data_IF_572732724670
#
_entry.id   IF_572732724670
#
_cell.length_a   1.000
_cell.length_b   1.000
_cell.length_c   1.000
_cell.angle_alpha   90.00
_cell.angle_beta   90.00
_cell.angle_gamma   90.00
#
_symmetry.space_group_name_H-M   'P 1'
#
loop_
_entity.id
_entity.type
_entity.pdbx_description
1 polymer ?
#
# COMPACT_ATOMS: atom_id res chain seq x y z
N UNK A 1 55.05 13.07 38.38
CA UNK A 1 53.60 13.40 37.65
C UNK A 1 54.10 13.42 36.33
N UNK A 2 53.06 12.53 35.79
CA UNK A 2 53.31 12.22 34.19
C UNK A 2 52.27 13.08 33.54
N UNK A 3 52.27 14.48 33.40
CA UNK A 3 51.24 15.69 32.73
C UNK A 3 50.75 14.77 31.19
N UNK A 4 50.00 14.24 30.90
CA UNK A 4 49.22 14.03 29.89
C UNK A 4 48.91 14.79 28.84
N UNK A 5 49.26 15.30 27.77
CA UNK A 5 49.27 16.21 26.73
C UNK A 5 47.76 16.30 26.33
N UNK A 6 46.98 16.95 26.75
CA UNK A 6 45.67 16.88 26.31
C UNK A 6 45.54 17.86 24.70
N UNK A 7 45.30 16.16 23.59
CA UNK A 7 45.64 16.56 22.34
C UNK A 7 43.78 17.19 21.95
N UNK A 8 44.28 18.61 21.22
CA UNK A 8 42.56 19.11 21.15
C UNK A 8 42.60 18.89 19.59
N UNK A 9 41.31 18.63 19.18
CA UNK A 9 40.80 18.98 17.95
C UNK A 9 41.32 19.93 17.21
N UNK A 10 42.12 19.59 15.54
CA UNK A 10 42.93 20.33 14.63
C UNK A 10 41.29 21.01 14.17
N UNK A 11 41.42 22.46 13.78
CA UNK A 11 39.97 23.35 12.75
C UNK A 11 39.67 22.44 11.36
N UNK A 12 41.25 21.65 10.82
CA UNK A 12 40.87 20.94 10.06
C UNK A 12 40.07 19.75 9.59
N UNK A 13 40.70 19.19 10.97
CA UNK A 13 39.93 18.03 11.26
C UNK A 13 38.47 18.01 11.52
N UNK A 14 37.73 19.21 11.90
CA UNK A 14 36.42 19.44 12.17
C UNK A 14 35.89 20.10 10.77
N UNK A 15 36.44 20.71 10.34
CA UNK A 15 35.89 20.85 8.67
C UNK A 15 36.10 19.84 7.83
N UNK A 16 37.00 18.91 7.65
CA UNK A 16 37.05 18.05 6.86
C UNK A 16 35.57 16.91 7.73
N UNK A 17 35.13 16.90 8.61
CA UNK A 17 34.56 15.91 9.18
C UNK A 17 32.87 16.17 8.64
N UNK A 18 32.63 17.74 8.94
CA UNK A 18 31.24 18.40 8.42
C UNK A 18 30.88 18.51 6.88
N UNK A 19 32.24 18.03 6.31
CA UNK A 19 32.39 17.97 5.10
C UNK A 19 31.95 16.51 4.62
N UNK A 20 32.32 15.57 5.31
CA UNK A 20 31.72 14.30 4.91
C UNK A 20 30.77 13.93 5.63
N UNK A 21 30.09 14.53 6.50
CA UNK A 21 29.12 14.48 7.02
C UNK A 21 27.94 14.90 6.75
N UNK A 22 28.19 16.16 5.69
CA UNK A 22 27.39 16.63 4.34
C UNK A 22 26.53 15.57 3.44
N UNK A 23 28.10 14.91 2.94
CA UNK A 23 27.99 13.57 1.60
C UNK A 23 26.50 12.92 2.16
N UNK A 24 27.61 12.38 3.16
CA UNK A 24 26.39 10.97 3.83
C UNK A 24 24.63 11.40 3.82
N UNK A 25 24.43 12.59 4.59
CA UNK A 25 23.64 13.12 4.60
C UNK A 25 22.74 12.93 3.22
N UNK A 26 23.30 13.40 2.19
CA UNK A 26 22.72 13.98 0.92
C UNK A 26 22.25 12.55 0.52
N UNK A 27 23.04 11.69 0.51
CA UNK A 27 23.34 10.00 0.00
C UNK A 27 21.61 9.17 0.52
N UNK A 28 21.93 9.71 1.92
CA UNK A 28 20.73 9.00 2.60
C UNK A 28 19.50 9.40 3.04
N UNK A 29 18.64 10.80 2.59
CA UNK A 29 18.17 11.43 2.15
C UNK A 29 17.24 10.59 1.16
N UNK A 30 17.78 10.26 -0.24
CA UNK A 30 17.37 9.44 -1.35
C UNK A 30 16.67 7.94 -1.13
N UNK A 31 17.82 7.47 -0.09
CA UNK A 31 17.80 6.14 0.09
C UNK A 31 16.28 6.19 1.00
N UNK A 32 16.45 7.10 2.01
CA UNK A 32 15.03 6.97 2.75
C UNK A 32 14.07 7.18 2.09
N UNK A 33 13.72 7.80 1.37
CA UNK A 33 12.98 7.99 0.43
C UNK A 33 12.11 7.20 -0.50
N UNK A 34 12.98 6.46 -1.09
CA UNK A 34 12.75 4.69 -1.35
C UNK A 34 12.39 3.96 -0.88
N UNK A 35 12.96 3.65 0.41
CA UNK A 35 12.27 3.07 1.57
C UNK A 35 10.82 3.29 2.20
N UNK A 36 10.37 4.55 2.52
CA UNK A 36 9.15 4.85 3.00
C UNK A 36 8.24 4.18 1.36
N UNK A 37 8.61 4.77 0.64
CA UNK A 37 7.72 4.52 -1.12
C UNK A 37 7.32 2.84 -0.48
N UNK A 38 8.41 2.06 -0.21
CA UNK A 38 8.44 0.90 -0.51
C UNK A 38 7.16 -0.17 0.67
N UNK A 39 7.75 0.86 1.95
CA UNK A 39 6.70 0.16 3.09
C UNK A 39 5.50 0.28 2.80
N UNK A 40 4.84 1.62 2.41
CA UNK A 40 3.75 1.93 1.88
C UNK A 40 3.26 1.18 1.06
N UNK A 41 3.85 0.75 -0.53
CA UNK A 41 3.53 0.23 -1.46
C UNK A 41 2.92 -1.49 -0.25
N UNK A 42 3.97 -1.77 0.06
CA UNK A 42 3.90 -2.91 1.16
C UNK A 42 2.37 -3.07 1.82
N UNK A 43 1.82 -2.12 2.33
CA UNK A 43 1.02 -1.58 3.28
C UNK A 43 -0.55 -2.21 2.62
N UNK A 44 -0.31 -1.14 1.09
CA UNK A 44 -1.22 -1.82 0.01
C UNK A 44 -1.45 -3.04 0.06
N UNK A 45 -0.68 -3.97 -0.48
CA UNK A 45 -0.49 -4.92 -0.68
C UNK A 45 -1.20 -5.83 0.65
N UNK A 46 -1.02 -5.75 1.66
CA UNK A 46 -1.50 -6.06 2.61
C UNK A 46 -2.98 -6.33 3.04
N UNK A 47 -3.56 -4.59 2.50
CA UNK A 47 -5.03 -4.61 2.51
C UNK A 47 -5.90 -5.44 1.32
N UNK A 48 -5.07 -5.52 0.10
CA UNK A 48 -5.49 -6.39 -1.04
C UNK A 48 -5.35 -7.92 -0.39
N UNK A 49 -4.90 -8.41 0.16
CA UNK A 49 -4.65 -9.58 0.63
C UNK A 49 -6.18 -9.82 2.15
N UNK A 50 -5.86 -8.64 2.41
CA UNK A 50 -7.37 -8.86 3.45
C UNK A 50 -8.83 -8.33 2.98
N UNK A 51 -8.58 -7.87 1.83
CA UNK A 51 -9.76 -8.08 1.03
C UNK A 51 -10.08 -9.45 0.50
N UNK A 52 -8.67 -10.24 -0.09
CA UNK A 52 -9.11 -12.05 -0.27
C UNK A 52 -9.82 -11.99 0.51
N UNK A 53 -9.25 -12.28 1.81
CA UNK A 53 -9.76 -12.90 2.51
C UNK A 53 -11.69 -12.54 3.37
N UNK A 54 -11.63 -11.34 2.59
CA UNK A 54 -13.25 -10.89 3.07
C UNK A 54 -14.46 -11.13 1.41
N UNK A 55 -13.56 -11.20 0.30
CA UNK A 55 -14.26 -11.79 -0.34
C UNK A 55 -14.19 -13.57 -0.48
N UNK A 56 -13.09 -14.35 -0.13
CA UNK A 56 -13.31 -15.78 0.19
C UNK A 56 -14.74 -16.18 1.04
N UNK A 57 -14.67 -15.26 2.03
CA UNK A 57 -15.49 -15.82 3.39
C UNK A 57 -17.13 -15.12 2.52
N UNK A 58 -16.98 -14.42 1.62
CA UNK A 58 -18.30 -14.38 0.67
C UNK A 58 -18.62 -15.39 0.16
N UNK A 59 -17.80 -16.10 -0.44
CA UNK A 59 -18.43 -17.18 -1.55
C UNK A 59 -18.54 -18.54 -0.23
N UNK A 60 -17.98 -18.28 0.83
CA UNK A 60 -18.48 -19.41 1.86
C UNK A 60 -19.58 -19.23 2.08
N UNK A 61 -20.40 -18.24 2.33
CA UNK A 61 -21.51 -17.95 2.74
C UNK A 61 -22.78 -18.09 1.70
N UNK A 62 -21.76 -17.40 0.16
CA UNK A 62 -23.49 -17.25 -0.64
C UNK A 62 -23.06 -18.45 -2.16
N UNK A 63 -22.06 -18.88 -1.94
CA UNK A 63 -21.85 -20.11 -2.94
C UNK A 63 -21.25 -19.41 -4.03
N UNK A 64 -21.01 -17.99 -4.42
CA UNK A 64 -20.74 -17.19 -5.75
C UNK A 64 -19.81 -15.80 -5.21
N UNK A 65 -19.14 -15.44 -6.15
CA UNK A 65 -18.13 -14.38 -5.46
C UNK A 65 -18.49 -13.08 -5.95
N UNK A 66 -18.82 -11.70 -5.00
CA UNK A 66 -19.75 -10.73 -4.92
C UNK A 66 -19.70 -9.90 -6.50
N UNK A 67 -20.82 -9.68 -6.86
CA UNK A 67 -21.12 -8.88 -8.31
C UNK A 67 -20.30 -7.41 -8.59
N UNK A 68 -20.01 -6.81 -9.14
CA UNK A 68 -19.13 -5.31 -9.49
C UNK A 68 -20.23 -4.40 -8.60
N UNK A 69 -19.80 -3.83 -7.99
CA UNK A 69 -20.13 -2.79 -6.97
C UNK A 69 -20.33 -3.19 -5.83
N UNK A 70 -20.70 -4.51 -4.76
CA UNK A 70 -20.93 -5.12 -3.88
C UNK A 70 -19.94 -4.98 -2.66
N UNK A 71 -18.52 -4.42 -3.46
CA UNK A 71 -17.21 -4.67 -2.91
C UNK A 71 -17.29 -2.54 -2.47
N UNK A 72 -17.32 -2.59 -1.67
CA UNK A 72 -17.74 -0.54 -1.34
C UNK A 72 -16.97 -0.09 0.38
N UNK A 73 -16.01 0.82 -0.35
CA UNK A 73 -15.47 1.26 1.38
C UNK A 73 -16.16 2.81 1.14
N UNK A 74 -16.40 2.52 2.80
CA UNK A 74 -17.09 3.86 3.30
C UNK A 74 -15.85 4.51 4.30
N UNK A 75 -15.33 5.54 3.95
CA UNK A 75 -14.30 6.81 4.48
C UNK A 75 -14.69 7.28 5.57
N UNK A 76 -16.30 6.98 5.84
CA UNK A 76 -16.94 7.60 7.57
C UNK A 76 -16.08 6.86 8.65
N UNK A 77 -16.36 5.70 8.41
CA UNK A 77 -16.06 4.39 9.07
C UNK A 77 -14.46 3.97 9.02
N UNK A 78 -13.99 4.02 7.94
CA UNK A 78 -12.47 3.41 7.41
C UNK A 78 -12.87 1.84 6.95
N UNK A 79 -14.36 1.50 6.68
CA UNK A 79 -14.44 0.40 6.62
C UNK A 79 -14.52 -0.01 4.85
N UNK A 80 -13.75 -1.65 4.85
CA UNK A 80 -14.43 -2.31 3.67
C UNK A 80 -15.62 -3.09 3.95
N UNK A 81 -16.37 -3.19 2.80
CA UNK A 81 -17.66 -4.21 2.53
C UNK A 81 -18.07 -4.58 1.54
N UNK A 82 -17.92 -6.22 1.70
CA UNK A 82 -18.32 -6.92 0.72
C UNK A 82 -19.78 -7.90 0.87
N UNK A 83 -20.33 -7.55 -0.63
CA UNK A 83 -21.94 -7.87 0.14
C UNK A 83 -22.98 -6.48 0.83
N UNK A 84 -23.54 -6.93 1.78
CA UNK A 84 -24.44 -6.68 2.84
C UNK A 84 -24.12 -7.40 4.37
N UNK A 85 -23.25 -8.24 4.55
CA UNK A 85 -22.65 -9.26 5.49
C UNK A 85 -21.36 -9.52 5.52
N UNK A 86 -20.70 -8.59 5.21
CA UNK A 86 -18.95 -8.78 5.73
C UNK A 86 -18.02 -7.16 5.65
N UNK A 87 -18.15 -7.14 7.10
CA UNK A 87 -17.32 -5.44 7.20
C UNK A 87 -15.85 -6.19 7.65
N UNK A 88 -15.37 -5.45 6.74
CA UNK A 88 -13.57 -5.61 7.14
C UNK A 88 -12.72 -3.67 7.56
N UNK A 89 -12.97 -4.41 9.10
CA UNK A 89 -12.52 -2.93 9.66
C UNK A 89 -10.77 -2.58 9.72
N UNK A 90 -10.57 -1.48 8.90
CA UNK A 90 -9.17 -1.34 9.19
C UNK A 90 -8.50 -0.65 10.04
N UNK A 91 -8.99 -0.67 10.88
CA UNK A 91 -8.60 0.18 11.91
C UNK A 91 -7.04 -0.47 12.57
N UNK A 92 -6.26 0.31 11.85
CA UNK A 92 -4.78 0.52 12.58
C UNK A 92 -3.95 -1.19 12.34
N UNK A 93 -2.98 -1.24 11.10
CA UNK A 93 -1.81 -0.85 10.86
C UNK A 93 -2.24 0.15 9.70
N UNK A 94 -3.40 0.29 9.18
CA UNK A 94 -3.80 -0.14 8.03
C UNK A 94 -4.56 2.19 7.47
N UNK A 95 -4.54 2.75 8.12
CA UNK A 95 -4.50 4.39 8.21
C UNK A 95 -3.73 4.41 7.15
N UNK A 96 -4.61 4.99 5.85
CA UNK A 96 -3.82 5.27 4.84
C UNK A 96 -2.56 5.29 4.68
N UNK A 97 -1.67 4.57 3.54
CA UNK A 97 -0.53 4.72 3.61
C UNK A 97 -0.09 6.18 2.43
N UNK A 98 -0.05 7.40 3.21
CA UNK A 98 0.04 8.10 2.03
C UNK A 98 1.43 9.04 1.79
N UNK A 99 1.66 8.85 0.91
CA UNK A 99 2.64 9.83 0.15
C UNK A 99 2.24 11.47 -0.46
N UNK A 100 0.36 11.25 -0.58
CA UNK A 100 0.09 12.15 -1.33
C UNK A 100 0.37 11.34 -2.33
N UNK A 101 -0.87 10.36 -2.45
CA UNK A 101 -1.39 10.11 -4.09
C UNK A 101 -3.01 10.67 -4.39
N UNK A 102 -2.58 11.92 -4.74
CA UNK A 102 -3.86 12.60 -5.60
C UNK A 102 -5.08 13.20 -4.90
N UNK A 103 -4.93 13.41 -3.15
CA UNK A 103 -5.98 13.76 -2.85
C UNK A 103 -7.44 13.28 -2.40
N UNK A 104 -7.08 12.06 -3.13
CA UNK A 104 -8.46 10.79 -3.08
C UNK A 104 -7.69 9.56 -3.09
N UNK A 105 -6.48 8.89 -2.38
CA UNK A 105 -6.10 7.53 -1.47
C UNK A 105 -5.79 6.41 -2.56
N UNK A 106 -5.48 5.35 -2.24
CA UNK A 106 -5.29 4.01 -2.85
C UNK A 106 -6.39 3.41 -3.85
N UNK A 107 -6.00 3.59 -4.75
CA UNK A 107 -7.33 2.87 -5.83
C UNK A 107 -6.94 1.51 -5.69
N UNK A 108 -8.31 0.65 -4.88
CA UNK A 108 -8.34 -0.98 -5.22
C UNK A 108 -8.94 -1.45 -6.13
N UNK A 109 -8.96 -2.25 -7.00
CA UNK A 109 -9.77 -2.54 -8.06
C UNK A 109 -10.11 -4.11 -7.89
N UNK A 110 -11.42 -4.60 -8.20
CA UNK A 110 -12.04 -5.72 -8.22
C UNK A 110 -12.88 -5.83 -9.29
N UNK A 111 -11.92 -7.21 -9.78
CA UNK A 111 -12.36 -7.97 -11.28
C UNK A 111 -13.38 -9.10 -11.19
N UNK A 112 -14.33 -9.08 -11.84
CA UNK A 112 -15.07 -10.48 -11.75
C UNK A 112 -14.68 -10.85 -13.07
N UNK A 113 -15.05 -12.28 -13.37
CA UNK A 113 -14.41 -12.67 -15.09
C UNK A 113 -15.51 -12.32 -16.25
N UNK A 114 -15.49 -11.63 -17.05
CA UNK A 114 -16.35 -11.01 -17.71
C UNK A 114 -17.12 -12.21 -18.95
N UNK A 115 -16.47 -13.74 -18.26
CA UNK A 115 -17.41 -15.18 -19.45
C UNK A 115 -18.85 -15.24 -18.38
N UNK A 116 -18.48 -14.61 -17.53
CA UNK A 116 -19.51 -14.73 -16.12
C UNK A 116 -19.82 -15.82 -15.81
N UNK A 117 -18.36 -16.50 -15.36
CA UNK A 117 -17.99 -17.47 -14.32
C UNK A 117 -18.29 -16.46 -12.79
N UNK A 118 -18.96 -17.52 -12.15
CA UNK A 118 -19.21 -16.94 -10.77
C UNK A 118 -17.87 -17.27 -9.85
N UNK A 119 -16.92 -18.23 -10.27
CA UNK A 119 -16.23 -18.73 -9.28
C UNK A 119 -15.23 -18.54 -9.70
N UNK A 120 -14.64 -17.21 -10.25
CA UNK A 120 -13.57 -16.39 -10.96
C UNK A 120 -13.17 -14.63 -10.18
N UNK A 121 -12.53 -14.60 -10.08
CA UNK A 121 -12.22 -12.96 -9.75
C UNK A 121 -10.49 -12.51 -9.69
N UNK A 122 -10.44 -11.69 -9.54
CA UNK A 122 -9.14 -10.49 -9.53
C UNK A 122 -9.23 -9.67 -8.39
N UNK A 123 -8.59 -9.00 -7.66
CA UNK A 123 -8.45 -8.31 -6.67
C UNK A 123 -7.09 -7.26 -7.14
N UNK A 124 -6.92 -5.90 -7.30
CA UNK A 124 -5.38 -5.46 -7.23
C UNK A 124 -5.31 -3.73 -6.35
N UNK A 125 -4.42 -3.34 -6.34
CA UNK A 125 -3.91 -1.91 -6.10
C UNK A 125 -3.33 -1.21 -7.60
N UNK A 126 -3.46 -0.36 -7.40
CA UNK A 126 -2.85 1.04 -7.86
C UNK A 126 -1.22 1.48 -6.75
N UNK A 127 -0.01 1.23 -7.41
CA UNK A 127 1.06 1.60 -6.85
C UNK A 127 1.12 3.17 -6.62
N UNK A 128 2.31 3.87 -5.79
CA UNK A 128 2.55 5.03 -5.64
C UNK A 128 3.10 5.76 -7.12
N UNK A 129 3.46 5.12 -8.48
CA UNK A 129 3.44 5.47 -9.40
C UNK A 129 2.62 5.31 -10.38
N UNK A 130 1.17 5.03 -9.66
CA UNK A 130 0.33 5.14 -10.79
C UNK A 130 -0.23 4.05 -11.57
N UNK A 131 0.79 3.32 -11.13
CA UNK A 131 0.55 1.83 -11.84
C UNK A 131 -0.28 0.52 -11.20
N UNK A 132 -1.17 -0.43 -12.12
CA UNK A 132 -2.18 -1.28 -11.24
C UNK A 132 -1.07 -2.01 -11.33
N UNK A 133 -1.09 -2.96 -9.85
CA UNK A 133 0.07 -3.72 -9.79
C UNK A 133 -0.92 -5.47 -10.04
N UNK A 134 -0.35 -6.50 -10.89
CA UNK A 134 -1.21 -7.71 -11.31
C UNK A 134 -1.79 -8.20 -9.91
N UNK A 135 -2.88 -8.21 -9.93
CA UNK A 135 -3.43 -8.51 -8.73
C UNK A 135 -3.92 -10.06 -8.23
N UNK A 136 -4.37 -10.39 -6.95
CA UNK A 136 -4.19 -11.25 -6.37
C UNK A 136 -5.71 -11.84 -6.32
N UNK A 137 -5.64 -13.35 -7.21
CA UNK A 137 -7.26 -13.53 -7.84
C UNK A 137 -6.94 -14.99 -8.13
N UNK A 138 -7.95 -16.09 -8.64
CA UNK A 138 -8.59 -16.89 -9.15
C UNK A 138 -8.30 -16.75 -10.73
N UNK A 139 -8.21 -15.15 -11.33
CA UNK A 139 -8.52 -15.00 -12.35
C UNK A 139 -7.25 -14.63 -12.73
N UNK A 140 -6.98 -14.19 -14.45
CA UNK A 140 -5.65 -13.80 -14.58
C UNK A 140 -5.71 -12.68 -15.41
N UNK A 141 -6.66 -12.20 -15.12
CA UNK A 141 -6.68 -10.35 -15.95
C UNK A 141 -5.97 -9.16 -14.87
N UNK A 142 -5.44 -8.27 -15.35
CA UNK A 142 -5.37 -7.36 -14.95
C UNK A 142 -6.26 -6.56 -14.41
N UNK A 143 -5.95 -5.45 -13.57
CA UNK A 143 -7.47 -4.40 -13.18
C UNK A 143 -6.87 -3.37 -14.22
N UNK A 144 -7.17 -3.61 -15.54
CA UNK A 144 -7.22 -3.00 -16.65
C UNK A 144 -9.18 -2.53 -17.22
N UNK A 145 -9.37 -1.33 -16.80
CA UNK A 145 -10.15 -0.75 -17.74
C UNK A 145 -11.68 -1.15 -18.13
N UNK A 146 -12.03 -2.67 -18.07
CA UNK A 146 -13.48 -3.17 -17.95
C UNK A 146 -13.80 -4.07 -16.46
N UNK A 147 -14.80 -3.24 -15.65
CA UNK A 147 -15.90 -3.67 -14.66
C UNK A 147 -14.91 -3.73 -13.91
N UNK A 148 -13.93 -2.32 -13.27
CA UNK A 148 -13.15 -1.93 -11.98
C UNK A 148 -14.04 -1.50 -11.68
N UNK A 149 -14.25 -2.40 -10.31
CA UNK A 149 -14.57 -1.23 -8.96
C UNK A 149 -13.81 -0.65 -8.42
N UNK A 150 -13.61 0.95 -8.80
CA UNK A 150 -12.54 1.48 -7.82
C UNK A 150 -13.21 2.13 -6.93
N UNK A 151 -12.60 1.14 -5.27
CA UNK A 151 -12.43 1.61 -3.94
C UNK A 151 -11.43 2.42 -3.20
N UNK A 152 -11.79 2.61 -2.33
CA UNK A 152 -10.44 3.11 -0.85
C UNK A 152 -10.21 4.11 -1.29
N UNK A 153 -10.86 5.59 -1.63
CA UNK A 153 -10.11 7.09 -1.49
C UNK A 153 -9.89 6.94 0.12
N UNK A 154 -8.93 7.16 0.75
CA UNK A 154 -8.74 7.77 1.77
C UNK A 154 -7.26 8.98 1.20
#
# INVERSE_FOLDING_TARGET
>A
MRKKDKHGFSLVELLMTMGVIAVLISIAVYGLSILQRNARNAQRTEMVNELKIGVEKYFLANGTYPAAGQITYSSSTEEFSVGSSITLDLNAPYSCPAPDTTKDGTAYCYVKDPNGDLSTYQLGMKNESGIWTSGVGTHNDDCGDSNVVVFGSC
#
